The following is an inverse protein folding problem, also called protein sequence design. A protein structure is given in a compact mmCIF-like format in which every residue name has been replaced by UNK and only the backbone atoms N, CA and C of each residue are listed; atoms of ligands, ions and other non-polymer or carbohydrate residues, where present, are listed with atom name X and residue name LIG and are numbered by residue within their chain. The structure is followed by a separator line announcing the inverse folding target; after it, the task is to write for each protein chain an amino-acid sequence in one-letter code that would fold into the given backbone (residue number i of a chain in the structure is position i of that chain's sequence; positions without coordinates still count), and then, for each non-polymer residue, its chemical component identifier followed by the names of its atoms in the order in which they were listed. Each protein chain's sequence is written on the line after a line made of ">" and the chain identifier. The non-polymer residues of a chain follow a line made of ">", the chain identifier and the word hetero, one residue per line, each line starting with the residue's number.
data_IF_559011533118
#
_entry.id   IF_559011533118
#
_cell.length_a   1.000
_cell.length_b   1.000
_cell.length_c   1.000
_cell.angle_alpha   90.00
_cell.angle_beta   90.00
_cell.angle_gamma   90.00
#
_symmetry.space_group_name_H-M   'P 1'
#
loop_
_entity.id
_entity.type
_entity.pdbx_description
1 polymer ?
#
# COMPACT_ATOMS: atom_id res chain seq x y z
N UNK A 1 0.70 14.62 -0.51
CA UNK A 1 -0.05 14.89 1.03
C UNK A 1 1.06 15.57 1.87
N UNK A 2 0.67 16.19 2.79
CA UNK A 2 1.29 17.08 3.81
C UNK A 2 1.75 15.88 4.73
N UNK A 3 2.50 16.39 5.65
CA UNK A 3 3.03 15.50 6.74
C UNK A 3 1.90 15.63 8.00
N UNK A 4 1.16 16.43 8.38
CA UNK A 4 -0.25 16.49 9.17
C UNK A 4 -0.90 15.46 8.86
N UNK A 5 -1.56 15.47 7.15
CA UNK A 5 -2.48 14.99 6.71
C UNK A 5 -1.87 13.31 6.85
N UNK A 6 -0.77 12.91 6.55
CA UNK A 6 0.01 11.83 6.78
C UNK A 6 0.26 11.22 7.97
N UNK A 7 0.47 12.20 9.03
CA UNK A 7 0.24 11.45 10.85
C UNK A 7 -1.39 10.85 10.64
N UNK A 8 -2.30 11.68 10.65
CA UNK A 8 -3.46 11.62 10.85
C UNK A 8 -4.18 10.13 10.28
N UNK A 9 -3.62 10.16 8.91
CA UNK A 9 -3.98 8.82 8.48
C UNK A 9 -3.71 7.48 9.08
N UNK A 10 -2.22 7.80 9.15
CA UNK A 10 -1.24 6.95 9.82
C UNK A 10 -1.74 6.26 11.62
N UNK A 11 -2.42 7.93 11.84
CA UNK A 11 -2.80 6.86 13.56
C UNK A 11 -4.63 6.36 13.24
N UNK A 12 -5.26 7.34 11.98
CA UNK A 12 -6.78 6.72 11.94
C UNK A 12 -6.55 5.03 11.61
N UNK A 13 -5.88 4.61 10.81
CA UNK A 13 -5.55 3.32 10.48
C UNK A 13 -4.80 2.41 11.62
N UNK A 14 -4.25 3.14 12.46
CA UNK A 14 -3.55 2.99 13.73
C UNK A 14 -2.26 1.76 12.91
N UNK A 15 -1.71 1.90 12.23
CA UNK A 15 -0.43 2.16 11.36
C UNK A 15 0.69 2.49 12.37
N UNK A 16 1.33 1.97 12.60
CA UNK A 16 3.11 2.24 13.23
C UNK A 16 4.22 1.81 11.89
N UNK A 17 4.92 2.71 11.31
CA UNK A 17 6.15 2.93 11.08
C UNK A 17 7.58 1.96 11.39
N UNK A 18 8.12 0.70 11.34
CA UNK A 18 9.20 0.05 12.08
C UNK A 18 10.33 0.20 10.89
N UNK A 19 11.66 0.94 11.26
CA UNK A 19 12.56 0.48 10.57
C UNK A 19 13.04 -0.55 10.62
N UNK A 20 13.84 -0.92 9.70
CA UNK A 20 14.33 -2.34 9.80
C UNK A 20 15.73 -2.28 8.87
N UNK A 21 17.00 -2.85 9.78
CA UNK A 21 18.38 -2.52 9.27
C UNK A 21 18.86 -3.09 8.53
N UNK A 22 19.22 -2.39 7.25
CA UNK A 22 20.06 -3.39 6.65
C UNK A 22 21.46 -3.95 6.67
N UNK A 23 21.76 -5.57 6.15
CA UNK A 23 23.00 -6.03 6.47
C UNK A 23 23.87 -5.90 5.25
N UNK A 24 24.85 -6.06 5.00
CA UNK A 24 25.99 -6.23 4.00
C UNK A 24 25.32 -7.50 2.83
N UNK A 25 25.57 -6.85 1.24
CA UNK A 25 24.68 -7.47 0.15
C UNK A 25 25.45 -9.04 0.87
N UNK A 26 24.19 -10.14 0.64
CA UNK A 26 25.15 -11.46 0.82
C UNK A 26 25.32 -12.45 -0.31
N UNK A 27 25.20 -11.82 -1.79
CA UNK A 27 25.20 -12.63 -2.92
C UNK A 27 26.72 -12.35 -3.76
N UNK A 28 27.80 -12.06 -2.93
CA UNK A 28 28.43 -11.27 -3.74
C UNK A 28 28.83 -9.80 -3.63
N UNK A 29 29.23 -9.53 -4.99
CA UNK A 29 29.06 -8.07 -5.64
C UNK A 29 27.88 -7.47 -6.58
N UNK A 30 27.04 -6.68 -5.94
CA UNK A 30 25.76 -6.43 -6.29
C UNK A 30 26.39 -5.93 -8.48
N UNK A 31 25.36 -6.60 -9.12
CA UNK A 31 25.40 -6.23 -10.23
C UNK A 31 25.69 -4.35 -10.61
N UNK A 32 27.00 -3.92 -10.76
CA UNK A 32 27.02 -2.31 -10.79
C UNK A 32 26.16 -1.83 -11.16
N UNK A 33 25.15 -0.85 -10.82
CA UNK A 33 24.17 0.10 -11.81
C UNK A 33 24.74 1.61 -11.32
N UNK A 34 25.02 2.32 -12.23
CA UNK A 34 25.22 3.62 -12.27
C UNK A 34 24.20 4.53 -11.78
N UNK A 35 24.09 5.75 -11.30
CA UNK A 35 23.21 6.52 -10.69
C UNK A 35 22.58 7.30 -11.95
N UNK A 36 21.61 7.60 -12.08
CA UNK A 36 20.67 8.38 -12.34
C UNK A 36 21.40 9.51 -12.50
N UNK A 37 21.10 10.01 -13.53
CA UNK A 37 21.95 11.67 -14.16
C UNK A 37 20.87 12.66 -14.01
N UNK A 38 20.07 13.22 -13.15
CA UNK A 38 19.04 14.12 -13.24
C UNK A 38 19.44 15.29 -13.75
N UNK A 39 19.21 15.56 -14.80
CA UNK A 39 19.16 17.01 -15.52
C UNK A 39 19.05 18.11 -14.51
N UNK A 40 19.80 18.95 -14.07
CA UNK A 40 19.56 20.47 -13.56
C UNK A 40 18.63 21.57 -13.72
N UNK A 41 18.52 21.41 -15.20
CA UNK A 41 17.31 22.58 -15.58
C UNK A 41 15.99 22.07 -16.28
N UNK A 42 15.70 20.57 -15.63
CA UNK A 42 15.14 19.78 -16.00
C UNK A 42 13.88 19.36 -14.53
N UNK A 43 12.54 19.99 -14.48
CA UNK A 43 11.65 19.02 -13.56
C UNK A 43 11.58 17.51 -13.19
N UNK A 44 11.00 17.00 -12.76
CA UNK A 44 10.65 16.19 -12.46
C UNK A 44 9.63 14.97 -13.69
N UNK A 45 9.00 15.66 -13.95
CA UNK A 45 7.61 16.03 -14.85
C UNK A 45 8.65 15.73 -16.00
N UNK A 46 9.54 15.91 -16.44
CA UNK A 46 10.11 16.39 -17.74
C UNK A 46 11.24 15.28 -17.87
N UNK A 47 11.35 14.47 -16.91
CA UNK A 47 12.35 13.32 -16.94
C UNK A 47 11.88 12.11 -16.71
N UNK A 48 10.29 11.87 -16.77
CA UNK A 48 9.44 10.74 -16.14
C UNK A 48 9.89 9.41 -17.35
N UNK A 49 9.98 9.97 -19.18
CA UNK A 49 10.78 9.10 -19.63
C UNK A 49 12.14 8.51 -19.30
N UNK A 50 13.01 9.37 -18.99
CA UNK A 50 14.36 8.96 -19.36
C UNK A 50 14.63 7.77 -17.67
N UNK A 51 13.83 8.39 -16.69
CA UNK A 51 14.44 7.46 -15.50
C UNK A 51 13.54 6.54 -15.19
N UNK A 52 12.56 6.16 -16.22
CA UNK A 52 11.69 4.90 -16.35
C UNK A 52 12.71 4.14 -16.77
N UNK A 53 12.90 4.28 -18.22
CA UNK A 53 13.94 3.80 -19.59
C UNK A 53 15.16 3.05 -18.01
N UNK A 54 15.73 4.41 -17.44
CA UNK A 54 16.61 3.72 -16.63
C UNK A 54 16.40 2.80 -16.10
N UNK A 55 15.13 2.39 -15.08
CA UNK A 55 14.52 1.51 -14.15
C UNK A 55 14.28 0.17 -15.06
N UNK A 56 13.76 0.01 -16.10
CA UNK A 56 13.56 -1.24 -16.96
C UNK A 56 14.82 -1.56 -17.52
N UNK A 57 15.79 -0.64 -17.47
CA UNK A 57 17.25 -0.92 -18.44
C UNK A 57 18.15 -1.96 -17.29
N UNK A 58 17.68 -1.90 -15.86
CA UNK A 58 18.08 -2.29 -14.51
C UNK A 58 17.51 -3.51 -14.18
N UNK A 59 16.37 -3.70 -14.79
CA UNK A 59 15.56 -5.04 -14.44
C UNK A 59 14.93 -5.77 -15.48
N UNK A 60 14.99 -5.52 -16.71
CA UNK A 60 14.38 -5.96 -18.00
C UNK A 60 14.27 -7.61 -18.00
N UNK A 61 15.56 -7.98 -17.83
CA UNK A 61 15.22 -9.97 -17.59
C UNK A 61 14.47 -10.64 -17.16
N UNK A 62 14.47 -10.16 -15.49
CA UNK A 62 13.22 -9.61 -15.04
C UNK A 62 12.06 -9.56 -15.11
N UNK A 63 11.49 -8.69 -15.87
CA UNK A 63 10.29 -8.26 -16.55
C UNK A 63 10.11 -9.38 -17.55
N UNK A 64 11.05 -9.94 -18.54
CA UNK A 64 10.59 -10.64 -19.93
C UNK A 64 10.69 -11.88 -19.23
N UNK A 65 11.47 -12.46 -18.54
CA UNK A 65 11.03 -14.07 -17.82
C UNK A 65 9.78 -14.29 -17.31
N UNK A 66 9.04 -13.01 -15.99
CA UNK A 66 8.17 -13.29 -14.98
C UNK A 66 7.01 -12.74 -16.34
N UNK A 67 6.84 -12.21 -17.63
CA UNK A 67 5.78 -11.84 -18.28
C UNK A 67 5.14 -10.42 -17.21
N UNK A 68 5.97 -9.18 -17.18
CA UNK A 68 5.75 -8.03 -16.25
C UNK A 68 6.32 -7.18 -17.24
N UNK A 69 5.73 -6.00 -16.65
CA UNK A 69 6.03 -4.63 -17.21
C UNK A 69 6.30 -3.29 -16.28
N UNK A 70 7.04 -1.99 -16.41
CA UNK A 70 6.73 -0.74 -16.27
C UNK A 70 6.04 0.06 -16.67
N UNK A 71 5.06 0.41 -16.18
CA UNK A 71 3.91 1.09 -16.71
C UNK A 71 4.22 2.80 -15.78
N UNK A 72 4.36 3.99 -16.92
CA UNK A 72 4.26 5.14 -15.94
C UNK A 72 2.77 5.60 -15.92
N UNK A 73 2.21 5.65 -14.62
CA UNK A 73 0.56 6.04 -14.22
C UNK A 73 0.60 7.38 -13.72
N UNK A 74 1.15 8.16 -14.30
CA UNK A 74 1.57 10.16 -13.90
C UNK A 74 0.35 10.80 -14.15
N UNK A 75 -0.56 10.34 -14.91
CA UNK A 75 -1.35 11.22 -16.30
C UNK A 75 -2.82 9.77 -16.19
N UNK A 76 -4.18 10.86 -16.22
CA UNK A 76 -5.12 10.36 -16.43
C UNK A 76 -6.04 9.91 -14.89
N UNK A 77 -6.83 8.87 -15.09
CA UNK A 77 -7.12 8.76 -13.67
C UNK A 77 -6.91 8.01 -12.24
N UNK A 78 -7.04 8.55 -11.53
CA UNK A 78 -6.82 8.38 -9.72
C UNK A 78 -6.66 6.70 -9.96
N UNK A 79 -5.95 5.97 -10.63
CA UNK A 79 -5.96 4.88 -10.58
C UNK A 79 -5.76 3.92 -9.14
N UNK A 80 -4.83 4.97 -8.06
CA UNK A 80 -5.35 4.54 -7.05
C UNK A 80 -6.15 4.58 -5.91
N UNK A 81 -7.30 5.38 -6.40
CA UNK A 81 -9.00 5.21 -5.61
C UNK A 81 -9.36 4.18 -5.09
N UNK A 82 -9.66 3.76 -3.73
CA UNK A 82 -10.02 3.76 -2.55
C UNK A 82 -11.05 4.10 -1.35
N UNK A 83 -11.53 3.53 -1.06
CA UNK A 83 -12.57 3.54 0.21
C UNK A 83 -12.13 2.35 1.29
N UNK A 84 -11.18 2.76 1.99
CA UNK A 84 -11.33 1.96 3.20
C UNK A 84 -11.81 1.58 4.29
N UNK A 85 -11.84 0.19 4.13
CA UNK A 85 -12.86 -0.61 4.51
C UNK A 85 -13.27 -0.31 6.05
N UNK A 86 -14.38 -0.35 6.23
CA UNK A 86 -14.75 -0.03 7.12
C UNK A 86 -14.49 1.38 8.37
N UNK A 87 -14.09 2.61 7.26
CA UNK A 87 -13.50 3.74 7.59
C UNK A 87 -14.33 4.75 6.49
N UNK A 88 -14.99 5.80 7.22
CA UNK A 88 -15.20 7.25 6.15
C UNK A 88 -13.97 7.71 5.46
N UNK A 89 -13.29 6.92 4.92
CA UNK A 89 -11.69 7.40 4.52
C UNK A 89 -11.54 7.06 2.85
N UNK A 90 -11.64 8.12 1.87
CA UNK A 90 -11.39 7.73 0.44
C UNK A 90 -9.90 8.00 0.15
N UNK A 91 -8.95 7.15 -0.53
CA UNK A 91 -7.59 7.42 -0.65
C UNK A 91 -7.88 7.83 -2.42
N UNK A 92 -7.36 8.85 -2.47
CA UNK A 92 -7.28 8.61 -4.40
C UNK A 92 -5.92 9.65 -5.03
N UNK A 93 -5.39 8.60 -5.61
CA UNK A 93 -4.33 8.90 -6.24
C UNK A 93 -3.64 8.38 -7.17
N UNK A 94 -2.58 8.25 -7.40
CA UNK A 94 -1.84 7.98 -8.70
C UNK A 94 0.09 7.99 -8.24
N UNK A 95 0.81 7.37 -8.93
CA UNK A 95 2.27 7.14 -8.84
C UNK A 95 2.66 7.22 -9.16
N UNK A 96 4.54 7.50 -9.64
CA UNK A 96 4.79 7.59 -11.01
C UNK A 96 4.90 6.27 -11.34
N UNK A 97 5.38 4.81 -10.99
CA UNK A 97 5.53 4.31 -11.90
C UNK A 97 4.73 2.62 -10.95
N UNK A 98 4.34 1.56 -11.81
CA UNK A 98 3.70 0.42 -11.37
C UNK A 98 4.26 -0.44 -12.06
N UNK A 99 5.11 -1.88 -11.19
CA UNK A 99 5.36 -3.36 -12.13
C UNK A 99 4.52 -4.16 -11.77
N UNK A 100 3.96 -4.19 -12.67
CA UNK A 100 2.45 -5.08 -13.00
C UNK A 100 2.86 -6.19 -14.56
N UNK A 101 1.56 -6.92 -14.32
CA UNK A 101 1.76 -8.11 -15.79
C UNK A 101 1.49 -7.27 -17.04
N UNK A 102 2.68 -7.65 -17.74
CA UNK A 102 2.63 -7.32 -19.34
C UNK A 102 1.14 -7.11 -19.77
N UNK A 103 0.04 -7.82 -19.91
CA UNK A 103 -1.03 -7.85 -20.23
C UNK A 103 -1.61 -6.09 -20.35
N UNK A 104 -1.65 -5.48 -19.11
CA UNK A 104 -2.11 -4.05 -19.11
C UNK A 104 -0.98 -3.52 -20.12
N UNK A 105 -0.06 -3.79 -20.57
CA UNK A 105 0.64 -2.89 -21.79
C UNK A 105 0.52 -3.41 -22.84
N UNK A 106 -0.13 -4.85 -23.19
CA UNK A 106 -0.53 -5.15 -24.28
C UNK A 106 -2.51 -4.79 -24.70
N UNK A 107 -2.87 -3.90 -23.83
CA UNK A 107 -4.76 -4.10 -23.24
C UNK A 107 -4.45 -2.89 -22.42
N UNK A 108 -4.17 -1.92 -22.77
CA UNK A 108 -4.11 -0.69 -21.62
C UNK A 108 -5.87 -0.61 -20.92
N UNK A 109 -6.61 -1.18 -21.29
CA UNK A 109 -8.24 -1.21 -20.75
C UNK A 109 -8.07 -2.31 -19.12
N UNK A 110 -7.19 -3.03 -19.29
CA UNK A 110 -7.06 -3.65 -17.79
C UNK A 110 -6.01 -3.29 -16.88
N UNK A 111 -5.30 -1.85 -16.96
CA UNK A 111 -4.57 -0.92 -16.01
C UNK A 111 -5.11 -0.24 -15.21
N UNK A 112 -6.68 -0.48 -14.69
CA UNK A 112 -7.04 0.13 -14.14
C UNK A 112 -7.58 -1.16 -12.71
N UNK A 113 -7.33 -2.59 -13.53
CA UNK A 113 -7.67 -3.49 -12.37
C UNK A 113 -6.48 -4.31 -12.21
N UNK A 114 -5.15 -3.25 -12.13
CA UNK A 114 -3.82 -3.57 -11.75
C UNK A 114 -3.63 -5.07 -11.56
N UNK A 115 -3.40 -5.70 -12.90
CA UNK A 115 -3.39 -7.69 -13.12
C UNK A 115 -1.84 -7.76 -12.70
N UNK A 116 -1.81 -8.60 -11.70
CA UNK A 116 -0.42 -9.09 -10.77
C UNK A 116 0.28 -7.86 -10.63
N UNK A 117 -0.09 -7.09 -10.36
CA UNK A 117 0.89 -5.93 -9.57
C UNK A 117 1.66 -6.58 -8.85
N UNK A 118 3.10 -6.39 -8.43
CA UNK A 118 4.12 -6.75 -7.52
C UNK A 118 4.10 -5.55 -6.38
N UNK A 119 4.72 -3.89 -7.20
CA UNK A 119 5.06 -2.95 -6.39
C UNK A 119 4.48 -1.86 -7.13
N UNK A 120 4.52 -0.55 -6.44
CA UNK A 120 4.49 0.81 -6.65
C UNK A 120 6.27 1.45 -6.79
N UNK A 121 6.56 2.09 -7.54
CA UNK A 121 7.87 3.33 -7.48
C UNK A 121 7.38 4.74 -7.73
N UNK A 122 7.41 5.18 -5.98
CA UNK A 122 7.59 6.63 -6.50
C UNK A 122 8.91 7.54 -6.46
N UNK A 123 9.04 8.72 -7.61
CA UNK A 123 10.48 9.34 -8.07
C UNK A 123 10.12 9.90 -7.43
N UNK A 124 11.20 10.51 -6.70
CA UNK A 124 11.39 11.97 -6.18
C UNK A 124 12.94 12.82 -6.60
N UNK A 125 13.22 13.85 -7.24
CA UNK A 125 14.50 14.48 -7.55
C UNK A 125 15.31 14.58 -5.71
N UNK A 126 14.10 15.28 -4.89
CA UNK A 126 14.42 15.33 -3.73
C UNK A 126 13.84 14.28 -2.68
N UNK A 127 14.09 13.72 -1.88
CA UNK A 127 13.23 13.08 -1.11
C UNK A 127 12.80 13.87 -0.07
N UNK A 128 12.12 14.42 0.53
CA UNK A 128 11.74 14.89 1.84
C UNK A 128 9.95 14.20 2.35
N UNK A 129 10.23 14.05 4.08
CA UNK A 129 8.83 13.86 4.58
C UNK A 129 7.54 13.78 4.22
N UNK A 130 7.20 14.63 3.06
CA UNK A 130 5.60 15.09 2.46
C UNK A 130 6.39 13.72 1.57
N UNK A 131 6.95 13.27 0.95
CA UNK A 131 7.65 11.67 -0.12
C UNK A 131 6.79 10.67 0.36
N UNK A 132 7.70 10.81 1.66
CA UNK A 132 7.59 9.58 2.15
C UNK A 132 6.06 9.57 2.94
N UNK A 133 5.09 10.48 3.45
CA UNK A 133 3.94 9.87 3.79
C UNK A 133 2.92 9.65 2.17
N UNK A 134 3.27 10.19 1.11
CA UNK A 134 2.86 10.09 -0.01
C UNK A 134 3.42 8.26 -0.39
N UNK A 135 4.02 8.52 -0.72
CA UNK A 135 4.45 6.81 -0.74
C UNK A 135 3.96 5.46 0.03
N UNK A 136 3.60 6.03 1.61
CA UNK A 136 3.30 5.05 2.57
C UNK A 136 1.48 5.27 2.22
N UNK A 137 0.92 6.51 1.72
CA UNK A 137 -0.45 6.42 1.65
C UNK A 137 -0.76 5.69 -0.36
N UNK A 138 0.03 5.34 -0.84
CA UNK A 138 -0.12 5.01 -2.61
C UNK A 138 0.18 3.36 -1.83
N UNK A 139 0.65 3.28 -0.93
CA UNK A 139 1.36 1.64 -0.44
C UNK A 139 -0.44 1.01 0.06
N UNK A 140 -0.62 2.00 1.33
CA UNK A 140 -2.05 1.67 1.77
C UNK A 140 -3.19 1.35 0.74
N UNK A 141 -3.09 2.43 -0.03
CA UNK A 141 -4.28 2.27 -1.68
C UNK A 141 -4.09 0.97 -2.03
N UNK A 142 -2.85 1.05 -2.43
CA UNK A 142 -2.59 -0.53 -3.72
C UNK A 142 -3.02 -1.78 -2.98
N UNK A 143 -2.46 -1.73 -1.69
CA UNK A 143 -2.74 -3.20 -1.02
C UNK A 143 -4.18 -3.31 -0.69
N UNK A 144 -4.70 -1.69 -0.44
CA UNK A 144 -6.37 -2.11 -0.19
C UNK A 144 -7.27 -2.57 -1.65
N UNK A 145 -6.57 -2.33 -2.59
CA UNK A 145 -7.23 -2.57 -4.26
C UNK A 145 -7.21 -4.09 -4.70
N UNK A 146 -5.77 -4.49 -4.09
CA UNK A 146 -5.28 -5.56 -4.77
C UNK A 146 -5.57 -6.92 -3.91
N UNK A 147 -5.28 -8.23 -4.35
CA UNK A 147 -5.61 -9.50 -3.74
C UNK A 147 -4.17 -9.49 -2.72
N UNK A 148 -3.06 -9.14 -4.00
CA UNK A 148 -1.94 -9.90 -3.71
C UNK A 148 -1.00 -9.10 -3.13
N UNK A 149 0.06 -9.19 -2.23
CA UNK A 149 0.85 -8.56 -1.50
C UNK A 149 2.00 -7.77 -2.46
N UNK A 150 2.19 -6.50 -2.10
CA UNK A 150 2.15 -5.42 -2.57
C UNK A 150 3.82 -4.71 -1.72
N UNK A 151 4.97 -4.10 -2.79
CA UNK A 151 5.81 -3.04 -1.53
C UNK A 151 5.80 -2.05 -2.64
N UNK A 152 6.30 -0.95 -2.15
CA UNK A 152 6.25 -0.11 -2.42
C UNK A 152 7.19 0.53 -2.40
N UNK A 153 8.35 1.58 -3.02
CA UNK A 153 9.46 2.22 -3.16
C UNK A 153 9.38 3.27 -3.26
N UNK A 154 10.34 4.17 -2.39
CA UNK A 154 10.46 5.63 -2.93
C UNK A 154 11.79 5.79 -2.54
N UNK A 155 12.48 6.97 -4.28
CA UNK A 155 13.47 6.78 -4.55
C UNK A 155 14.04 8.05 -5.47
N UNK A 156 15.25 8.73 -5.08
CA UNK A 156 15.82 9.40 -5.64
C UNK A 156 16.61 8.94 -7.28
N UNK A 157 16.41 7.66 -7.30
CA UNK A 157 17.60 6.58 -8.10
C UNK A 157 19.09 6.90 -8.34
N UNK A 158 19.76 7.51 -6.86
CA UNK A 158 20.77 7.47 -7.47
C UNK A 158 21.13 7.25 -5.21
N UNK A 159 20.94 8.08 -4.40
CA UNK A 159 21.41 7.38 -2.99
C UNK A 159 20.70 6.79 -1.83
N UNK A 160 19.28 7.34 -2.56
CA UNK A 160 17.93 6.90 -1.49
C UNK A 160 16.87 6.05 -2.07
N UNK A 161 16.81 4.91 -1.60
CA UNK A 161 16.12 3.92 -2.04
C UNK A 161 15.10 2.99 -1.16
N UNK A 162 13.93 3.64 -0.53
CA UNK A 162 13.74 3.60 0.57
C UNK A 162 12.35 2.43 0.32
N UNK A 163 12.53 1.44 0.78
CA UNK A 163 11.53 0.38 0.94
C UNK A 163 10.40 -0.06 1.47
N UNK A 164 8.77 -0.03 1.71
CA UNK A 164 7.59 -0.48 2.52
C UNK A 164 6.91 -1.45 2.14
N UNK A 165 6.92 -2.06 3.31
CA UNK A 165 6.31 -3.32 3.33
C UNK A 165 5.04 -3.17 4.72
N UNK A 166 4.11 -3.99 4.27
CA UNK A 166 2.71 -4.11 5.39
C UNK A 166 3.38 -6.09 5.74
N UNK A 167 3.97 -5.63 7.09
CA UNK A 167 4.57 -6.49 7.70
C UNK A 167 3.73 -7.42 8.61
N UNK A 168 3.18 -7.26 9.78
CA UNK A 168 2.09 -7.55 10.42
C UNK A 168 1.21 -7.01 11.64
N UNK A 169 0.54 -7.64 12.74
CA UNK A 169 0.22 -7.02 13.47
C UNK A 169 0.61 -7.23 14.62
N UNK A 170 1.13 -5.82 15.74
CA UNK A 170 1.44 -5.87 16.65
C UNK A 170 0.49 -5.01 17.71
N UNK A 171 -0.05 -5.96 18.26
CA UNK A 171 -1.22 -5.29 19.44
C UNK A 171 -2.52 -4.75 18.60
N UNK A 172 -2.64 -3.74 18.69
CA UNK A 172 -4.04 -2.97 18.42
C UNK A 172 -3.23 -1.64 17.00
N UNK A 173 -1.59 -1.94 16.50
CA UNK A 173 -1.31 -1.43 15.80
C UNK A 173 -0.97 -2.25 14.16
N UNK A 174 -1.16 -2.04 13.08
CA UNK A 174 -0.49 -2.68 11.90
C UNK A 174 1.04 -1.89 11.75
N UNK A 175 2.01 -2.86 11.42
CA UNK A 175 2.92 -2.38 11.14
C UNK A 175 3.34 -2.72 9.74
N UNK A 176 3.86 -1.31 9.25
CA UNK A 176 4.12 -1.58 8.08
C UNK A 176 6.12 -1.14 8.30
N UNK A 177 6.68 -2.31 8.08
CA UNK A 177 8.20 -1.83 8.07
C UNK A 177 8.79 -0.95 6.67
N UNK A 178 10.15 -0.27 6.90
CA UNK A 178 10.49 0.08 6.36
C UNK A 178 12.12 0.11 5.88
N UNK A 179 12.72 -0.09 4.90
CA UNK A 179 14.29 0.26 5.14
C UNK A 179 14.90 0.62 4.21
N UNK A 180 16.13 1.02 4.05
CA UNK A 180 16.64 2.70 2.91
C UNK A 180 18.25 1.85 2.35
N UNK A 181 18.22 1.71 1.20
CA UNK A 181 19.40 1.66 0.41
C UNK A 181 20.08 2.69 0.07
N UNK A 182 21.27 2.76 -0.13
CA UNK A 182 22.07 4.11 -0.71
C UNK A 182 22.78 3.73 -2.31
N UNK A 183 22.79 2.57 -2.24
CA UNK A 183 23.23 1.86 -3.82
C UNK A 183 22.51 1.32 -4.82
N UNK A 184 22.69 1.89 -5.62
CA UNK A 184 21.82 1.66 -7.13
C UNK A 184 21.63 0.25 -6.97
N UNK A 185 22.91 -0.48 -7.05
CA UNK A 185 23.02 -1.98 -7.76
C UNK A 185 22.19 -2.75 -6.46
N UNK A 186 22.44 -2.89 -5.06
CA UNK A 186 21.44 -3.26 -4.31
C UNK A 186 20.33 -3.15 -4.41
N UNK A 187 20.08 -1.86 -4.25
CA UNK A 187 18.36 -1.55 -4.73
C UNK A 187 17.69 -2.20 -5.96
N UNK A 188 18.47 -2.73 -6.95
CA UNK A 188 17.94 -2.99 -8.28
C UNK A 188 18.15 -4.59 -7.85
N UNK A 189 19.00 -5.39 -6.47
CA UNK A 189 19.31 -6.20 -6.87
C UNK A 189 18.09 -6.99 -5.92
N UNK A 190 17.59 -6.22 -4.95
CA UNK A 190 16.44 -6.19 -4.03
C UNK A 190 14.93 -6.64 -4.79
N UNK A 191 14.84 -5.82 -5.86
CA UNK A 191 13.68 -5.42 -6.75
C UNK A 191 14.24 -6.51 -7.95
N UNK A 192 14.76 -7.07 -8.29
CA UNK A 192 15.04 -8.57 -9.32
C UNK A 192 14.31 -9.75 -8.27
N UNK A 193 14.88 -9.76 -7.26
CA UNK A 193 15.12 -10.85 -6.29
C UNK A 193 13.98 -11.04 -5.98
N UNK A 194 12.53 -9.74 -5.57
CA UNK A 194 11.27 -9.43 -5.38
C UNK A 194 10.37 -9.64 -6.90
N UNK A 195 10.87 -9.56 -7.68
CA UNK A 195 9.92 -9.30 -9.11
C UNK A 195 10.25 -11.64 -9.63
N UNK A 196 11.37 -11.80 -8.86
CA UNK A 196 11.27 -13.38 -9.62
C UNK A 196 10.42 -14.05 -8.58
N UNK A 197 9.86 -13.58 -7.89
CA UNK A 197 9.24 -14.35 -6.54
C UNK A 197 7.63 -14.59 -7.05
N UNK A 198 6.70 -15.71 -6.67
CA UNK A 198 5.42 -15.44 -6.70
C UNK A 198 4.86 -14.65 -5.79
N UNK A 199 3.53 -13.74 -6.41
CA UNK A 199 2.73 -12.81 -5.12
C UNK A 199 1.93 -13.41 -4.17
N UNK A 200 2.41 -14.82 -3.72
CA UNK A 200 1.50 -15.54 -2.27
C UNK A 200 1.83 -14.34 -0.86
N UNK A 201 0.67 -14.02 -0.26
CA UNK A 201 0.80 -13.58 0.82
C UNK A 201 0.82 -14.25 1.92
N UNK A 202 1.67 -13.87 2.83
CA UNK A 202 2.36 -14.50 3.85
C UNK A 202 3.44 -15.64 3.99
N UNK A 203 4.24 -15.76 2.44
CA UNK A 203 5.26 -16.37 1.74
C UNK A 203 6.48 -15.71 2.85
N UNK A 204 7.37 -15.67 3.48
CA UNK A 204 8.22 -15.52 3.68
C UNK A 204 9.54 -15.53 2.24
N UNK A 205 9.87 -14.74 2.78
CA UNK A 205 11.22 -13.88 1.16
C UNK A 205 12.07 -13.47 1.53
N UNK A 206 13.73 -14.45 1.53
CA UNK A 206 14.82 -13.53 1.86
C UNK A 206 14.98 -12.56 0.56
N UNK A 207 15.20 -10.86 0.87
CA UNK A 207 15.62 -10.33 0.05
C UNK A 207 17.14 -9.82 0.34
N UNK A 208 17.98 -9.68 -0.76
CA UNK A 208 19.30 -9.28 -0.16
C UNK A 208 19.55 -7.68 0.18
N UNK A 209 20.55 -7.51 0.91
CA UNK A 209 20.50 -6.13 2.19
C UNK A 209 19.43 -6.39 3.33
N UNK A 210 18.42 -7.32 3.34
CA UNK A 210 17.84 -7.69 4.74
C UNK A 210 18.64 -8.61 5.91
N UNK A 211 18.11 -7.91 6.74
CA UNK A 211 18.75 -9.05 8.07
C UNK A 211 18.01 -10.39 8.11
N UNK A 212 16.88 -10.41 8.04
CA UNK A 212 15.84 -11.48 8.23
C UNK A 212 14.54 -11.31 6.77
N UNK A 213 14.24 -12.57 7.02
CA UNK A 213 13.55 -12.89 5.38
C UNK A 213 12.14 -12.24 5.65
N UNK A 214 11.90 -11.46 5.01
CA UNK A 214 10.63 -10.36 4.83
C UNK A 214 9.27 -11.14 4.61
N UNK A 215 8.29 -10.93 5.39
CA UNK A 215 6.83 -11.69 5.48
C UNK A 215 5.88 -10.47 5.02
N UNK A 216 5.53 -10.83 3.86
CA UNK A 216 4.59 -9.80 3.00
C UNK A 216 3.20 -9.72 3.87
N UNK A 217 2.35 -9.17 4.44
CA UNK A 217 0.75 -9.64 4.74
C UNK A 217 -0.23 -8.45 4.05
N UNK A 218 -1.15 -8.78 4.23
CA UNK A 218 -2.04 -7.72 3.35
C UNK A 218 -3.31 -6.87 4.31
N UNK A 219 -3.04 -5.15 4.27
CA UNK A 219 -3.41 -4.37 5.29
C UNK A 219 -5.20 -4.84 5.35
N UNK A 220 -6.01 -5.12 4.48
CA UNK A 220 -7.26 -5.64 4.74
C UNK A 220 -7.53 -6.80 5.49
N UNK A 221 -6.45 -7.67 5.93
CA UNK A 221 -6.42 -8.60 6.74
C UNK A 221 -6.14 -8.04 8.26
N UNK A 222 -4.99 -7.45 8.59
CA UNK A 222 -5.18 -6.76 9.64
C UNK A 222 -5.58 -5.54 10.36
N UNK A 223 -6.21 -4.62 9.31
CA UNK A 223 -7.20 -3.66 10.12
C UNK A 223 -7.84 -4.32 10.42
N UNK A 224 -8.49 -3.78 11.79
CA UNK A 224 -9.69 -4.13 12.62
C UNK A 224 -11.22 -3.92 12.11
N UNK A 225 -11.32 -5.25 11.96
CA UNK A 225 -12.67 -5.14 11.54
C UNK A 225 -13.81 -4.28 12.99
N UNK A 226 -14.43 -3.71 12.50
CA UNK A 226 -15.55 -2.89 13.14
C UNK A 226 -15.87 -3.66 14.40
N UNK A 227 -15.96 -4.69 14.64
CA UNK A 227 -16.41 -5.36 15.08
C UNK A 227 -15.36 -5.61 17.02
N UNK A 228 -14.05 -5.00 16.66
CA UNK A 228 -13.01 -5.24 18.20
C UNK A 228 -13.10 -3.85 18.74
N UNK A 229 -13.24 -2.81 17.36
CA UNK A 229 -13.23 -1.33 18.43
C UNK A 229 -14.95 -0.74 19.03
N UNK A 230 -15.13 -1.30 19.70
CA UNK A 230 -16.06 -0.79 20.86
C UNK A 230 -16.80 -1.47 21.14
N UNK A 231 -17.15 -1.92 22.65
CA UNK A 231 -18.25 -2.56 23.14
C UNK A 231 -19.39 -1.49 23.03
N UNK A 232 -19.64 -1.20 21.75
CA UNK A 232 -20.87 -0.03 21.70
C UNK A 232 -21.08 -0.24 19.68
N UNK A 233 -20.28 -0.22 19.76
CA UNK A 233 -20.40 -0.37 17.43
C UNK A 233 -21.55 -1.34 17.17
N UNK A 234 -22.17 -2.09 17.36
CA UNK A 234 -22.97 -3.17 17.12
C UNK A 234 -24.07 -2.32 16.91
N UNK A 235 -24.42 -1.70 17.82
CA UNK A 235 -25.84 -0.37 18.03
C UNK A 235 -25.69 0.63 16.77
N UNK A 236 -24.69 0.94 16.49
CA UNK A 236 -25.05 1.79 15.04
C UNK A 236 -24.77 1.31 14.05
N UNK A 237 -24.05 0.01 13.77
CA UNK A 237 -24.04 -0.71 12.65
C UNK A 237 -26.33 -1.34 12.36
N UNK A 238 -26.20 -1.44 13.54
CA UNK A 238 -27.84 -2.35 13.15
C UNK A 238 -28.59 -0.96 13.55
N UNK A 239 -28.87 -0.04 13.65
CA UNK A 239 -29.03 1.26 13.48
C UNK A 239 -29.19 1.91 11.93
N UNK A 240 -27.51 1.73 11.52
CA UNK A 240 -27.26 2.16 9.94
C UNK A 240 -28.27 0.99 9.44
N UNK A 241 -28.19 0.15 9.66
CA UNK A 241 -28.86 -1.20 8.74
C UNK A 241 -30.77 -1.51 8.91
N UNK A 242 -30.75 -0.86 9.80
CA UNK A 242 -32.26 -0.72 9.96
C UNK A 242 -32.95 0.48 8.62
N UNK A 243 -32.33 1.49 8.74
CA UNK A 243 -32.22 2.54 7.86
C UNK A 243 -32.35 2.16 6.46
N UNK A 244 -31.42 1.59 5.70
CA UNK A 244 -31.06 0.82 4.62
C UNK A 244 -31.85 0.29 4.24
N UNK A 245 -32.49 -0.66 4.97
CA UNK A 245 -33.97 -1.28 4.96
C UNK A 245 -35.10 -0.95 4.44
N UNK A 246 -35.36 0.04 5.88
CA UNK A 246 -36.22 1.19 5.35
C UNK A 246 -36.47 1.54 4.65
N UNK A 247 -35.32 2.01 3.81
CA UNK A 247 -35.56 3.34 2.72
C UNK A 247 -35.56 2.79 1.68
N UNK A 248 -34.80 1.31 1.51
CA UNK A 248 -35.70 0.42 0.53
C UNK A 248 -37.22 -0.59 0.20
N UNK A 249 -37.46 -0.85 1.38
CA UNK A 249 -38.45 -1.99 1.74
C UNK A 249 -39.31 -1.30 2.36
N UNK A 250 -39.56 -0.34 3.28
CA UNK A 250 -40.60 0.36 3.87
C UNK A 250 -40.45 -0.15 5.34
N UNK A 251 -40.68 0.80 6.74
CA UNK A 251 -40.21 0.46 8.09
C UNK A 251 -40.43 -0.96 8.38
N UNK A 252 -39.52 -1.61 8.78
CA UNK A 252 -40.17 -2.72 9.84
C UNK A 252 -40.30 -2.51 10.81
N UNK A 253 -41.47 -2.78 11.47
CA UNK A 253 -41.73 -2.59 13.03
C UNK A 253 -41.13 -3.97 14.06
N UNK A 254 -40.71 -5.25 13.80
CA UNK A 254 -40.41 -6.05 14.34
C UNK A 254 -38.29 -5.64 14.32
N UNK A 255 -38.12 -5.27 13.05
CA UNK A 255 -36.67 -5.10 12.93
C UNK A 255 -36.23 -3.44 14.05
N UNK A 256 -37.30 -2.43 14.08
CA UNK A 256 -37.31 -1.22 14.51
C UNK A 256 -37.09 -1.87 15.97
N UNK A 257 -38.03 -2.53 16.33
CA UNK A 257 -38.18 -3.22 17.83
C UNK A 257 -37.14 -3.72 18.47
N UNK A 258 -36.19 -4.55 17.46
CA UNK A 258 -35.15 -5.16 18.10
C UNK A 258 -33.94 -4.14 18.18
N UNK A 259 -33.92 -2.98 16.94
CA UNK A 259 -32.73 -2.28 17.18
C UNK A 259 -32.69 -1.48 18.34
N UNK A 260 -34.17 -1.28 18.86
CA UNK A 260 -34.40 -0.42 19.95
C UNK A 260 -34.15 -0.95 21.40
N UNK A 261 -34.62 -2.49 21.23
CA UNK A 261 -34.03 -3.41 22.21
C UNK A 261 -32.32 -3.44 23.01
N UNK A 262 -31.65 -3.59 21.89
CA UNK A 262 -30.53 -3.66 21.54
C UNK A 262 -29.80 -1.97 22.19
N UNK A 263 -30.59 -1.22 21.80
CA UNK A 263 -30.02 -0.13 22.18
C UNK A 263 -30.30 0.58 23.63
N UNK A 264 -31.60 0.15 24.01
CA UNK A 264 -32.16 0.14 25.95
C UNK A 264 -31.29 -0.53 26.28
N UNK A 265 -30.18 -1.53 26.20
CA UNK A 265 -29.87 -2.77 26.83
C UNK A 265 -28.11 -1.91 26.97
N UNK A 266 -27.91 -1.23 26.04
CA UNK A 266 -26.30 -0.66 26.08
C UNK A 266 -26.59 0.82 27.18
N UNK A 267 -27.64 0.86 27.32
CA UNK A 267 -27.90 2.52 28.47
C UNK A 267 -27.53 1.68 30.18
N UNK A 268 -26.31 1.84 30.86
CA UNK A 268 -26.45 1.47 32.36
C UNK A 268 -27.42 1.43 32.85
N UNK A 269 -28.37 2.56 32.81
CA UNK A 269 -29.67 3.04 34.04
C UNK A 269 -30.61 2.35 33.28
N UNK A 270 -30.98 1.65 31.92
CA UNK A 270 -31.78 0.56 31.76
C UNK A 270 -31.47 -0.67 31.48
N UNK A 271 -30.26 -1.16 31.89
CA UNK A 271 -30.31 -2.83 31.94
C UNK A 271 -30.66 -2.85 32.83
N UNK A 272 -30.78 -2.54 34.24
CA UNK A 272 -32.02 -3.59 35.24
C UNK A 272 -33.41 -3.67 34.87
N UNK A 273 -33.43 -3.31 34.08
CA UNK A 273 -35.22 -3.32 33.46
C UNK A 273 -35.35 -3.99 32.40
N UNK A 274 -34.52 -4.80 31.61
CA UNK A 274 -34.64 -5.54 30.68
C UNK A 274 -34.48 -7.36 30.26
#
# INVERSE_FOLDING_TARGET
>A
MNSAKGNILLNDLKIRISPVDTVKFAGGVPTPAKEFKWKSDRTEEQQKEPYREYVVANIGDVLTNNKLCVVGVEKGANILTVEVPGRDIVLAGRTDMIVLSDIAQKFPHYLPHLPGVRMLIEVKKVVTTASEFQALSELIALDIIVTESVMALLTNLTNHWQFFWVSRKSDDRVIIETTTLIAPGEAFAVIRTLLDQSPSAGAEVSLPCFEKPVKRQKLSQLLPSISEASGSSGIRESIERYYDIASMLGPDLEMARAVASQVARSIPTLSYFS
#
